data_IF_291829810061
#
_entry.id   IF_291829810061
#
_cell.length_a   1.000
_cell.length_b   1.000
_cell.length_c   1.000
_cell.angle_alpha   90.00
_cell.angle_beta   90.00
_cell.angle_gamma   90.00
#
_symmetry.space_group_name_H-M   'P 1'
#
loop_
_entity.id
_entity.type
_entity.pdbx_description
1 polymer ?
#
# COMPACT_ATOMS: atom_id res chain seq x y z
N UNK A 1 -12.35 -24.12 30.54
CA UNK A 1 -12.16 -25.93 29.66
C UNK A 1 -12.88 -26.59 29.05
N UNK A 2 -13.99 -26.48 28.28
CA UNK A 2 -12.99 -26.52 26.45
C UNK A 2 -13.98 -26.10 25.72
N UNK A 3 -13.56 -24.87 24.97
CA UNK A 3 -12.92 -25.49 23.15
C UNK A 3 -13.46 -26.22 22.66
N UNK A 4 -14.65 -25.75 22.02
CA UNK A 4 -15.46 -26.92 21.46
C UNK A 4 -16.46 -25.55 20.53
N UNK A 5 -16.44 -23.83 20.24
CA UNK A 5 -16.96 -23.52 19.99
C UNK A 5 -16.60 -22.64 18.77
N UNK A 6 -15.47 -22.73 18.42
CA UNK A 6 -14.72 -21.83 17.41
C UNK A 6 -14.71 -22.05 16.06
N UNK A 7 -15.67 -23.28 15.46
CA UNK A 7 -15.48 -23.77 13.95
C UNK A 7 -16.18 -23.67 12.98
N UNK A 8 -17.50 -23.45 13.95
CA UNK A 8 -19.01 -23.96 12.86
C UNK A 8 -19.70 -22.25 12.16
N UNK A 9 -18.90 -20.99 12.27
CA UNK A 9 -19.59 -19.69 11.75
C UNK A 9 -18.40 -18.78 11.31
N UNK A 10 -17.98 -19.85 10.03
CA UNK A 10 -16.92 -19.22 9.09
C UNK A 10 -17.87 -19.62 7.60
N UNK A 11 -19.50 -18.96 7.69
CA UNK A 11 -19.83 -18.78 6.08
C UNK A 11 -21.10 -17.66 6.21
N UNK A 12 -21.30 -16.74 5.52
CA UNK A 12 -22.80 -16.30 5.31
C UNK A 12 -22.90 -14.63 5.62
N UNK A 13 -21.98 -13.71 5.21
CA UNK A 13 -22.79 -12.55 4.75
C UNK A 13 -22.07 -11.87 4.03
N UNK A 14 -21.70 -12.64 2.72
CA UNK A 14 -21.69 -11.58 1.33
C UNK A 14 -22.62 -10.56 1.19
N UNK A 15 -22.45 -9.36 1.57
CA UNK A 15 -23.50 -8.04 1.07
C UNK A 15 -22.99 -6.84 1.44
N UNK A 16 -22.41 -6.62 -0.12
CA UNK A 16 -22.77 -4.84 -0.86
C UNK A 16 -21.33 -4.58 -0.14
N UNK A 17 -20.51 -4.65 -0.92
CA UNK A 17 -19.64 -3.28 -0.95
C UNK A 17 -20.12 -2.65 -2.28
N UNK A 18 -20.36 -1.52 -1.99
CA UNK A 18 -20.06 -0.28 -2.78
C UNK A 18 -18.81 -0.16 -3.54
N UNK A 19 -19.30 -0.09 -4.98
CA UNK A 19 -17.92 -0.22 -5.64
C UNK A 19 -16.29 0.72 -5.99
N UNK A 20 -15.61 0.75 -4.48
CA UNK A 20 -14.89 1.57 -4.59
C UNK A 20 -13.75 1.61 -5.56
N UNK A 21 -14.34 2.10 -6.50
CA UNK A 21 -13.82 2.36 -8.26
C UNK A 21 -12.73 3.63 -7.87
N UNK A 22 -11.19 3.29 -8.10
CA UNK A 22 -10.49 4.51 -8.39
C UNK A 22 -11.10 4.68 -10.05
N UNK A 23 -11.12 6.17 -9.91
CA UNK A 23 -11.28 6.14 -11.73
C UNK A 23 -9.84 6.62 -12.05
N UNK A 24 -9.90 5.23 -12.94
CA UNK A 24 -8.56 5.00 -13.77
C UNK A 24 -8.62 6.08 -14.38
N UNK A 25 -7.05 6.60 -14.34
CA UNK A 25 -6.65 7.10 -15.14
C UNK A 25 -6.35 6.53 -16.43
N UNK A 26 -6.92 6.96 -17.42
CA UNK A 26 -7.54 6.03 -18.86
C UNK A 26 -5.76 6.39 -19.48
N UNK A 27 -5.15 5.54 -19.76
CA UNK A 27 -4.02 5.09 -20.86
C UNK A 27 -4.57 4.21 -21.32
N UNK A 28 -5.23 3.88 -22.25
CA UNK A 28 -5.74 2.75 -23.12
C UNK A 28 -4.45 2.34 -23.77
N UNK A 29 -4.12 0.54 -23.73
CA UNK A 29 -3.58 0.08 -24.64
C UNK A 29 -4.05 -1.15 -24.54
N UNK A 30 -4.98 -1.63 -25.35
CA UNK A 30 -5.89 -3.04 -25.46
C UNK A 30 -4.93 -3.85 -26.28
N UNK A 31 -3.81 -4.64 -25.54
CA UNK A 31 -3.29 -5.79 -26.45
C UNK A 31 -3.51 -7.04 -25.39
N UNK A 32 -4.70 -8.07 -26.04
CA UNK A 32 -4.22 -9.69 -26.34
C UNK A 32 -4.12 -10.29 -24.68
N UNK A 33 -5.43 -10.67 -23.67
CA UNK A 33 -5.11 -11.90 -22.53
C UNK A 33 -4.67 -13.03 -23.19
N UNK A 34 -3.69 -13.95 -23.36
CA UNK A 34 -3.36 -14.97 -23.05
C UNK A 34 -3.07 -15.37 -21.78
N UNK A 35 -3.90 -16.13 -20.93
CA UNK A 35 -3.54 -16.27 -19.73
C UNK A 35 -2.23 -17.05 -19.27
N UNK A 36 -1.84 -16.10 -18.39
CA UNK A 36 -0.41 -16.61 -18.14
C UNK A 36 -0.42 -17.29 -16.52
N UNK A 37 -0.48 -18.50 -16.94
CA UNK A 37 -0.14 -19.41 -14.96
C UNK A 37 0.92 -18.42 -13.76
N UNK A 38 0.13 -17.95 -13.36
CA UNK A 38 0.74 -17.49 -12.08
C UNK A 38 1.76 -18.50 -11.28
N UNK A 39 3.08 -18.16 -11.99
CA UNK A 39 4.57 -19.14 -11.37
C UNK A 39 4.51 -18.28 -9.79
N UNK A 40 4.06 -19.24 -8.24
CA UNK A 40 4.32 -18.64 -7.17
C UNK A 40 6.06 -18.40 -7.48
N UNK A 41 6.75 -18.45 -8.19
CA UNK A 41 7.85 -17.90 -7.90
C UNK A 41 8.40 -16.32 -8.44
N UNK A 42 8.14 -15.49 -6.91
CA UNK A 42 8.83 -14.68 -6.63
C UNK A 42 8.03 -13.38 -6.19
N UNK A 43 8.14 -13.39 -4.83
CA UNK A 43 7.12 -12.36 -4.15
C UNK A 43 7.04 -11.27 -4.83
N UNK A 44 5.98 -10.37 -5.25
CA UNK A 44 5.33 -9.98 -6.19
C UNK A 44 6.11 -8.68 -6.27
N UNK A 45 7.56 -8.92 -6.95
CA UNK A 45 8.32 -7.08 -7.44
C UNK A 45 7.63 -6.10 -7.61
N UNK A 46 6.40 -6.35 -8.36
CA UNK A 46 5.52 -5.30 -8.59
C UNK A 46 5.43 -3.35 -8.06
N UNK A 47 5.39 -3.67 -6.45
CA UNK A 47 5.28 -3.15 -5.86
C UNK A 47 6.80 -2.72 -4.70
N UNK A 48 7.77 -3.50 -5.05
CA UNK A 48 9.32 -3.34 -4.51
C UNK A 48 9.95 -2.21 -5.19
N UNK A 49 10.31 -1.06 -4.59
CA UNK A 49 11.36 -0.16 -5.12
C UNK A 49 12.62 -0.65 -4.73
N UNK A 50 12.94 -0.54 -5.81
CA UNK A 50 14.84 -0.76 -5.57
C UNK A 50 15.86 0.13 -6.25
N UNK A 51 17.55 0.15 -5.41
CA UNK A 51 18.29 1.59 -6.29
C UNK A 51 18.17 1.60 -7.50
N UNK A 52 18.10 0.54 -8.27
CA UNK A 52 18.11 0.54 -9.87
C UNK A 52 16.75 1.11 -11.10
N UNK A 53 15.70 1.15 -10.07
CA UNK A 53 14.82 2.08 -10.43
C UNK A 53 14.68 3.17 -10.24
N UNK A 54 15.43 3.80 -9.59
CA UNK A 54 16.10 5.40 -9.63
C UNK A 54 16.83 5.84 -10.08
N UNK A 55 17.59 4.82 -11.36
CA UNK A 55 18.32 5.44 -12.09
C UNK A 55 17.69 5.75 -13.37
N UNK A 56 16.30 5.53 -13.94
CA UNK A 56 15.26 5.65 -15.26
C UNK A 56 13.91 6.78 -14.33
N UNK A 57 14.03 7.96 -14.51
CA UNK A 57 13.05 8.74 -14.18
C UNK A 57 11.63 8.19 -14.76
N UNK A 58 11.55 7.52 -15.99
CA UNK A 58 10.37 6.62 -16.73
C UNK A 58 10.02 5.73 -16.26
N UNK A 59 10.70 4.87 -15.44
CA UNK A 59 10.53 3.62 -14.80
C UNK A 59 9.87 3.92 -13.60
N UNK A 60 10.80 4.98 -13.05
CA UNK A 60 10.55 5.07 -11.52
C UNK A 60 8.62 5.90 -11.49
N UNK A 61 8.71 6.84 -12.13
CA UNK A 61 6.93 7.39 -12.53
C UNK A 61 6.17 6.49 -13.13
N UNK A 62 6.36 5.40 -13.62
CA UNK A 62 5.49 3.92 -14.07
C UNK A 62 5.39 3.25 -12.35
N UNK A 63 6.49 2.88 -11.69
CA UNK A 63 6.28 2.69 -10.87
C UNK A 63 5.66 2.87 -9.36
N UNK A 64 5.83 4.76 -9.52
CA UNK A 64 5.01 5.05 -8.79
C UNK A 64 3.97 5.33 -8.91
N UNK A 65 3.05 5.33 -10.25
CA UNK A 65 1.40 5.30 -10.52
C UNK A 65 1.33 3.80 -10.17
N UNK A 66 1.91 2.81 -10.80
CA UNK A 66 1.62 1.36 -10.09
C UNK A 66 1.29 1.18 -7.97
N UNK A 67 1.96 2.35 -7.96
CA UNK A 67 1.75 2.57 -6.31
C UNK A 67 0.87 2.80 -5.13
N UNK A 68 -0.18 3.46 -6.97
CA UNK A 68 -1.16 4.35 -6.13
C UNK A 68 -2.51 3.34 -5.25
N UNK A 69 -2.50 4.28 -3.83
CA UNK A 69 -3.74 3.65 -3.60
C UNK A 69 -5.02 4.54 -3.16
N UNK A 70 -6.09 3.69 -2.97
CA UNK A 70 -7.33 4.36 -2.63
C UNK A 70 -7.40 4.59 -1.36
N UNK A 71 -7.70 5.27 -0.49
CA UNK A 71 -8.27 5.69 1.09
C UNK A 71 -9.70 5.59 1.03
N UNK A 72 -9.87 5.25 2.19
CA UNK A 72 -11.82 5.41 2.03
C UNK A 72 -12.15 6.52 2.61
N UNK A 73 -13.41 6.97 2.52
CA UNK A 73 -14.33 8.08 3.23
C UNK A 73 -13.67 8.59 4.18
N UNK A 74 -13.49 9.65 4.87
CA UNK A 74 -13.89 10.38 4.26
C UNK A 74 -12.18 11.21 3.36
N UNK A 75 -11.21 10.77 3.24
CA UNK A 75 -10.29 10.46 2.65
C UNK A 75 -10.06 10.29 0.87
N UNK A 76 -11.01 9.55 0.51
CA UNK A 76 -10.60 9.09 -0.89
C UNK A 76 -10.29 10.45 -1.59
N UNK A 77 -10.35 11.50 -1.73
CA UNK A 77 -9.86 12.19 -2.56
C UNK A 77 -8.67 12.92 -1.87
N UNK A 78 -8.04 12.03 -1.47
CA UNK A 78 -6.44 12.47 -0.78
C UNK A 78 -5.39 11.09 -2.24
N UNK A 79 -4.89 11.76 -2.70
CA UNK A 79 -3.55 11.67 -3.93
C UNK A 79 -2.32 10.56 -2.78
N UNK A 80 -2.72 9.01 -2.61
CA UNK A 80 -1.42 8.43 -1.54
C UNK A 80 -1.14 7.01 -2.31
N UNK A 81 -0.23 6.72 -2.09
CA UNK A 81 0.94 6.05 -2.34
C UNK A 81 1.41 4.86 -1.31
N UNK A 82 1.40 3.57 -1.45
CA UNK A 82 2.53 2.26 -0.65
C UNK A 82 2.76 1.74 -1.57
N UNK A 83 3.72 0.99 -0.55
CA UNK A 83 4.65 -0.37 -1.36
C UNK A 83 6.03 -0.40 -1.03
N UNK A 84 7.09 -1.40 -1.02
CA UNK A 84 8.04 -1.72 -0.38
C UNK A 84 9.25 -0.92 -0.69
N UNK A 85 10.23 -0.42 0.02
CA UNK A 85 11.60 -0.55 -0.29
C UNK A 85 12.95 -1.52 -0.16
N UNK A 86 13.12 -2.32 -0.78
CA UNK A 86 14.51 -2.94 -0.52
C UNK A 86 15.39 -2.15 -0.24
N UNK A 87 15.65 -2.86 1.17
CA UNK A 87 17.18 -2.14 2.14
C UNK A 87 18.33 -2.78 1.63
N UNK A 88 18.63 -4.01 0.88
CA UNK A 88 19.56 -4.51 0.45
C UNK A 88 20.89 -3.42 -0.51
N UNK A 89 21.78 -3.74 -0.05
CA UNK A 89 22.80 -3.13 -0.82
C UNK A 89 23.64 -3.50 -1.74
N UNK A 90 23.84 -4.81 -1.12
CA UNK A 90 24.57 -6.02 -1.93
C UNK A 90 23.47 -6.96 -2.71
N UNK A 91 23.32 -7.38 -4.03
CA UNK A 91 22.87 -8.28 -4.75
C UNK A 91 23.49 -9.72 -4.21
N UNK A 92 23.19 -9.94 -2.99
CA UNK A 92 24.23 -11.52 -2.30
C UNK A 92 22.21 -11.85 -1.68
N UNK A 93 22.10 -12.93 -2.25
CA UNK A 93 20.81 -13.83 -2.38
C UNK A 93 20.14 -13.99 -0.92
N UNK A 94 20.41 -14.04 0.01
CA UNK A 94 20.57 -14.16 1.31
C UNK A 94 19.89 -13.70 2.29
N UNK A 95 19.51 -11.74 2.17
CA UNK A 95 19.34 -11.24 3.09
C UNK A 95 18.01 -10.53 1.83
N UNK A 96 17.09 -10.45 2.56
CA UNK A 96 15.96 -9.69 1.86
C UNK A 96 14.99 -9.10 2.63
N UNK A 97 15.78 -7.85 2.73
CA UNK A 97 14.98 -6.67 4.27
C UNK A 97 14.29 -5.78 2.88
N UNK A 98 12.86 -5.42 3.60
CA UNK A 98 11.68 -4.69 3.05
C UNK A 98 11.72 -3.36 4.12
N UNK A 99 11.47 -2.32 3.60
CA UNK A 99 10.65 -1.15 4.55
C UNK A 99 9.37 -1.10 4.19
N UNK A 100 8.02 -0.89 4.30
CA UNK A 100 6.79 -0.57 4.22
C UNK A 100 6.89 0.65 4.21
N UNK A 101 6.28 1.23 3.36
CA UNK A 101 5.96 2.90 3.32
C UNK A 101 4.46 3.36 2.52
N UNK A 102 3.69 3.84 3.68
CA UNK A 102 2.41 4.70 3.26
C UNK A 102 2.79 6.52 3.11
N UNK A 103 2.74 6.58 1.88
CA UNK A 103 2.94 8.72 1.69
C UNK A 103 1.20 8.73 1.17
N UNK A 104 0.98 10.19 1.67
CA UNK A 104 -0.21 10.90 1.94
C UNK A 104 0.35 12.07 1.52
N UNK A 105 0.34 12.74 -0.09
CA UNK A 105 0.47 13.79 -0.42
C UNK A 105 -1.32 14.74 0.33
N UNK A 106 -0.18 15.97 0.48
CA UNK A 106 -1.17 17.54 1.09
C UNK A 106 -2.22 17.53 -0.14
N UNK A 107 -3.43 17.78 0.23
CA UNK A 107 -4.50 18.46 -0.73
C UNK A 107 -4.33 19.19 -1.47
N UNK A 108 -3.65 20.63 -0.87
CA UNK A 108 -3.51 21.83 -1.38
C UNK A 108 -2.16 21.90 -1.75
N UNK A 109 -1.75 22.63 -2.65
CA UNK A 109 -0.30 22.92 -3.17
C UNK A 109 0.72 21.98 -3.33
N UNK A 110 0.71 20.52 -2.99
CA UNK A 110 1.69 19.50 -2.70
C UNK A 110 3.07 20.15 -3.11
N UNK A 111 3.06 20.22 -4.08
CA UNK A 111 4.68 20.62 -4.23
C UNK A 111 5.40 21.79 -3.65
N UNK A 112 4.64 22.76 -2.84
CA UNK A 112 4.91 23.73 -2.57
C UNK A 112 5.24 23.78 -0.77
N UNK A 113 4.58 22.05 -0.27
CA UNK A 113 4.31 21.92 1.04
C UNK A 113 5.98 20.75 1.42
N UNK A 114 6.44 20.97 2.56
CA UNK A 114 7.51 20.23 2.91
C UNK A 114 6.97 18.56 3.16
N UNK A 115 7.96 18.00 3.10
CA UNK A 115 7.62 16.28 3.02
C UNK A 115 8.33 16.33 4.43
N UNK A 116 6.95 15.15 5.37
CA UNK A 116 7.13 14.65 6.52
C UNK A 116 7.82 13.02 6.35
N UNK A 117 8.94 13.05 7.19
CA UNK A 117 8.91 11.66 7.49
C UNK A 117 8.68 11.34 8.76
N UNK A 118 7.56 10.48 9.37
CA UNK A 118 6.85 10.00 10.37
C UNK A 118 7.54 8.24 10.96
N UNK A 119 8.26 8.69 12.01
CA UNK A 119 8.72 7.22 12.40
C UNK A 119 8.30 6.90 13.66
N UNK A 120 7.11 5.94 14.40
CA UNK A 120 7.24 5.85 15.51
C UNK A 120 8.13 5.28 16.26
N UNK A 121 7.96 5.76 17.86
CA UNK A 121 9.23 5.22 18.97
C UNK A 121 8.95 4.10 19.65
N UNK A 122 9.84 3.94 20.23
CA UNK A 122 10.06 2.10 21.37
C UNK A 122 10.95 1.78 20.69
N UNK A 123 10.91 0.67 20.35
CA UNK A 123 11.40 -0.09 19.35
C UNK A 123 9.90 -1.38 18.75
N UNK A 124 9.72 -1.44 17.47
CA UNK A 124 9.12 -2.44 16.98
C UNK A 124 7.67 -2.03 16.35
N UNK A 125 7.52 -1.03 17.22
CA UNK A 125 6.15 0.16 17.07
C UNK A 125 5.85 0.03 15.52
N UNK A 126 4.75 -0.13 15.18
CA UNK A 126 4.25 0.51 13.23
C UNK A 126 4.44 1.92 13.76
N UNK A 127 4.60 2.57 12.73
CA UNK A 127 4.73 3.95 12.50
C UNK A 127 3.10 4.33 11.60
N UNK A 128 2.29 2.86 11.54
CA UNK A 128 0.65 3.16 11.22
C UNK A 128 0.00 3.48 12.65
N UNK A 129 0.83 3.16 13.37
CA UNK A 129 0.17 4.12 14.63
C UNK A 129 0.07 5.47 14.59
N UNK A 130 0.88 6.14 13.70
CA UNK A 130 0.95 7.57 14.20
C UNK A 130 -0.33 8.20 12.81
N UNK A 131 -0.24 7.14 11.76
CA UNK A 131 -0.84 7.62 10.59
C UNK A 131 -2.39 7.51 11.39
N UNK A 132 -2.81 6.65 11.90
CA UNK A 132 -4.42 6.40 12.79
C UNK A 132 -4.59 6.70 14.27
N UNK A 133 -3.56 7.18 14.98
CA UNK A 133 -3.91 7.24 16.46
C UNK A 133 -3.54 8.17 16.61
N UNK A 134 -2.25 8.92 16.03
CA UNK A 134 -2.13 10.33 16.76
C UNK A 134 -1.75 11.70 15.43
N UNK A 135 -1.28 11.35 14.20
CA UNK A 135 -1.38 13.15 12.96
C UNK A 135 -1.52 12.61 11.68
N UNK A 136 -1.94 11.31 11.61
CA UNK A 136 -2.75 11.15 10.14
C UNK A 136 -4.02 11.57 9.72
N UNK A 137 -4.56 11.69 8.78
CA UNK A 137 -5.61 12.03 8.11
C UNK A 137 -6.57 10.99 8.63
N UNK A 138 -6.40 9.43 8.86
CA UNK A 138 -7.91 8.48 8.82
C UNK A 138 -7.64 8.13 9.96
N UNK A 139 -8.81 7.82 11.14
CA UNK A 139 -8.74 7.66 12.70
C UNK A 139 -9.38 5.81 12.09
N UNK A 140 -9.34 5.21 13.22
CA UNK A 140 -10.57 4.31 13.03
C UNK A 140 -10.67 4.22 14.35
N UNK A 141 -12.16 3.60 14.09
CA UNK A 141 -13.15 3.30 15.77
C UNK A 141 -13.44 2.42 16.45
N UNK A 142 -13.66 1.75 17.59
CA UNK A 142 -13.78 0.62 18.14
C UNK A 142 -14.46 -0.61 17.34
N UNK A 143 -15.48 0.12 16.28
CA UNK A 143 -15.99 -1.32 15.26
C UNK A 143 -14.74 -1.21 14.17
N UNK A 144 -13.39 -1.10 14.19
CA UNK A 144 -12.50 -0.99 13.30
C UNK A 144 -13.13 -0.51 11.84
N UNK A 145 -13.67 0.34 11.85
CA UNK A 145 -14.31 1.45 10.57
C UNK A 145 -13.73 2.99 10.71
N UNK A 146 -12.90 3.31 9.55
CA UNK A 146 -12.81 4.40 9.16
C UNK A 146 -13.60 5.31 8.82
#
# INVERSE_FOLDING_TARGET
MEVSKCFQFLLLLACGLPHMQCTQAQDADERNQRGQHINESDPSEDLTFTLSDLHSKKTLKKKRNQSRVCLPQPCDDLEAYSGFISVDRRNSSQENSFLFFLYIKSKDESQKKPLILWLQGGPGKSSLFGQFLENGPMGINAAGKM
#
